data_IF_034265342282
#
_entry.id   IF_034265342282
#
_cell.length_a   1.000
_cell.length_b   1.000
_cell.length_c   1.000
_cell.angle_alpha   90.00
_cell.angle_beta   90.00
_cell.angle_gamma   90.00
#
_symmetry.space_group_name_H-M   'P 1'
#
loop_
_entity.id
_entity.type
_entity.pdbx_description
1 polymer ?
#
# COMPACT_ATOMS: atom_id res chain seq x y z
N UNK A 1 14.15 1.93 -7.46
CA UNK A 1 14.01 0.88 -6.05
C UNK A 1 13.73 2.03 -5.48
N UNK A 2 15.45 3.12 -4.97
CA UNK A 2 14.94 4.10 -3.75
C UNK A 2 13.62 4.87 -3.60
N UNK A 3 13.14 5.52 -4.86
CA UNK A 3 12.18 5.96 -4.46
C UNK A 3 10.72 5.48 -4.73
N UNK A 4 10.68 3.92 -4.64
CA UNK A 4 9.59 2.89 -4.23
C UNK A 4 10.14 2.62 -2.58
N UNK A 5 11.22 2.69 -2.55
CA UNK A 5 11.37 2.58 -0.86
C UNK A 5 10.84 3.70 -0.24
N UNK A 6 10.86 4.94 -0.14
CA UNK A 6 10.70 5.68 0.29
C UNK A 6 9.27 5.96 0.25
N UNK A 7 8.25 5.75 -0.74
CA UNK A 7 6.74 6.24 -1.06
C UNK A 7 6.68 3.97 0.14
N UNK A 8 6.92 3.19 0.25
CA UNK A 8 6.57 1.91 0.53
C UNK A 8 6.86 3.07 2.62
N UNK A 9 7.65 3.37 2.77
CA UNK A 9 7.50 3.60 4.18
C UNK A 9 6.84 4.93 4.54
N UNK A 10 6.05 5.87 3.77
CA UNK A 10 5.52 7.05 3.94
C UNK A 10 3.86 6.18 3.91
N UNK A 11 3.48 5.09 3.05
CA UNK A 11 2.36 4.36 2.80
C UNK A 11 2.63 3.42 4.27
N UNK A 12 3.67 2.92 4.64
CA UNK A 12 3.39 1.89 6.19
C UNK A 12 3.57 3.09 6.81
N UNK A 13 3.74 4.52 7.43
CA UNK A 13 3.32 5.43 8.46
C UNK A 13 1.88 5.54 8.14
N UNK A 14 1.59 6.08 7.03
CA UNK A 14 -0.03 6.48 7.09
C UNK A 14 -0.67 5.19 7.66
N UNK A 15 -0.72 4.14 6.87
CA UNK A 15 -1.36 2.94 7.48
C UNK A 15 -1.25 2.90 8.58
N UNK A 16 -0.43 2.64 9.37
CA UNK A 16 -0.07 2.47 10.87
C UNK A 16 -1.03 3.10 11.60
N UNK A 17 -0.91 4.93 11.34
CA UNK A 17 -1.37 5.94 11.96
C UNK A 17 -3.21 5.34 11.83
N UNK A 18 -3.62 5.26 10.61
CA UNK A 18 -5.26 4.72 10.50
C UNK A 18 -5.44 3.46 11.41
N UNK A 19 -5.01 2.65 11.11
CA UNK A 19 -5.08 1.11 11.52
C UNK A 19 -4.94 1.74 13.85
N UNK A 20 -4.39 1.93 14.05
CA UNK A 20 -3.83 2.55 15.14
C UNK A 20 -5.53 3.36 15.59
N UNK A 21 -5.88 4.42 15.02
CA UNK A 21 -6.87 5.50 15.33
C UNK A 21 -8.34 4.92 15.62
N UNK A 22 -8.70 3.76 14.37
CA UNK A 22 -9.57 2.88 13.91
C UNK A 22 -9.51 1.98 15.41
N UNK A 23 -8.40 1.08 15.72
CA UNK A 23 -8.21 0.18 16.93
C UNK A 23 -8.77 1.14 18.08
N UNK A 24 -8.10 2.34 18.51
CA UNK A 24 -8.60 3.07 19.70
C UNK A 24 -9.92 3.31 19.71
N UNK A 25 -10.39 3.64 18.85
CA UNK A 25 -12.08 3.92 18.32
C UNK A 25 -12.79 2.91 18.67
N UNK A 26 -12.37 1.71 17.72
CA UNK A 26 -13.53 0.08 18.11
C UNK A 26 -13.13 0.35 19.75
N UNK A 27 -12.20 -0.03 20.27
CA UNK A 27 -12.23 -0.03 21.81
C UNK A 27 -12.38 1.01 22.82
N UNK A 28 -12.46 1.87 22.54
CA UNK A 28 -13.13 3.24 23.56
C UNK A 28 -14.19 3.28 24.14
N UNK A 29 -13.89 3.07 25.65
CA UNK A 29 -15.66 2.37 26.39
C UNK A 29 -15.64 4.08 26.67
N UNK A 30 -15.26 5.13 26.63
CA UNK A 30 -15.65 6.14 26.93
C UNK A 30 -16.52 7.31 25.82
N UNK A 31 -16.38 6.54 24.48
CA UNK A 31 -17.23 7.71 23.09
C UNK A 31 -17.93 6.11 22.86
N UNK A 32 -19.02 6.49 23.62
CA UNK A 32 -20.25 5.29 23.03
C UNK A 32 -20.77 5.70 21.86
N UNK A 33 -21.05 6.86 21.19
CA UNK A 33 -21.51 7.15 19.89
C UNK A 33 -20.96 6.72 18.89
N UNK A 34 -19.05 6.79 18.72
CA UNK A 34 -18.19 6.18 17.97
C UNK A 34 -17.63 4.81 18.08
N UNK A 35 -18.47 4.13 19.11
CA UNK A 35 -18.07 2.53 19.42
C UNK A 35 -19.46 2.20 18.55
N UNK A 36 -20.74 2.42 19.17
CA UNK A 36 -21.59 2.30 18.24
C UNK A 36 -21.35 2.63 16.31
N UNK A 37 -20.97 3.61 15.75
CA UNK A 37 -20.81 4.03 14.69
C UNK A 37 -19.50 2.66 13.94
N UNK A 38 -18.71 2.20 14.58
CA UNK A 38 -18.07 1.09 14.35
C UNK A 38 -18.35 0.40 14.03
N UNK A 39 -19.21 -0.38 15.04
CA UNK A 39 -20.09 -1.74 15.13
C UNK A 39 -21.21 -1.41 13.95
N UNK A 40 -21.67 -0.54 13.51
CA UNK A 40 -22.73 -0.26 12.60
C UNK A 40 -22.22 -0.11 11.19
N UNK A 41 -21.10 -0.04 10.97
CA UNK A 41 -20.25 0.44 9.60
C UNK A 41 -18.77 -1.25 9.61
N UNK A 42 -19.06 -1.92 10.64
CA UNK A 42 -18.37 -2.86 10.06
C UNK A 42 -18.38 -3.70 9.37
N UNK A 43 -19.91 -4.28 9.16
CA UNK A 43 -20.01 -4.60 7.12
C UNK A 43 -19.85 -4.38 6.29
N UNK A 44 -19.61 -3.13 5.83
CA UNK A 44 -19.65 -1.95 5.35
C UNK A 44 -17.89 -1.97 5.22
N UNK A 45 -16.72 -1.79 6.13
CA UNK A 45 -15.86 -2.17 6.43
C UNK A 45 -15.40 -3.16 5.74
N UNK A 46 -16.38 -4.77 6.21
CA UNK A 46 -15.70 -5.88 5.14
C UNK A 46 -16.05 -5.95 3.81
N UNK A 47 -16.99 -5.06 3.27
CA UNK A 47 -17.24 -5.18 2.23
C UNK A 47 -15.69 -4.49 0.93
N UNK A 48 -15.70 -3.02 1.95
CA UNK A 48 -14.62 -2.75 1.28
C UNK A 48 -13.29 -3.93 1.10
N UNK A 49 -12.93 -4.44 1.83
CA UNK A 49 -11.68 -4.93 2.18
C UNK A 49 -12.07 -6.01 0.85
N UNK A 50 -13.22 -6.88 0.66
CA UNK A 50 -13.34 -7.68 -0.29
C UNK A 50 -13.75 -7.18 -1.71
N UNK A 51 -13.66 -5.84 -2.12
CA UNK A 51 -13.81 -5.25 -3.45
C UNK A 51 -12.59 -4.54 -3.77
N UNK A 52 -11.60 -4.37 -2.56
CA UNK A 52 -9.85 -4.30 -2.85
C UNK A 52 -9.21 -5.38 -3.24
N UNK A 53 -9.45 -6.16 -2.49
CA UNK A 53 -8.83 -7.79 -3.15
C UNK A 53 -9.37 -8.11 -4.60
N UNK A 54 -10.43 -7.61 -4.88
CA UNK A 54 -11.08 -8.27 -6.02
C UNK A 54 -10.31 -7.63 -6.80
N UNK A 55 -10.61 -6.06 -7.03
CA UNK A 55 -9.46 -5.38 -7.31
C UNK A 55 -7.95 -5.50 -7.72
N UNK A 56 -7.32 -5.81 -6.87
CA UNK A 56 -6.05 -6.49 -6.79
C UNK A 56 -5.57 -8.04 -7.61
N UNK A 57 -6.68 -8.45 -7.53
CA UNK A 57 -6.98 -9.97 -8.14
C UNK A 57 -6.78 -9.79 -9.78
N UNK A 58 -7.63 -8.69 -10.01
CA UNK A 58 -8.04 -8.69 -11.15
C UNK A 58 -6.93 -7.74 -12.09
N UNK A 59 -6.22 -6.67 -11.31
CA UNK A 59 -4.98 -6.40 -11.37
C UNK A 59 -4.00 -7.03 -11.49
N UNK A 60 -3.97 -8.65 -10.76
CA UNK A 60 -2.96 -9.58 -11.20
C UNK A 60 -3.24 -10.46 -12.06
N UNK A 61 -4.13 -10.84 -12.89
CA UNK A 61 -4.38 -10.92 -13.93
C UNK A 61 -3.70 -10.53 -15.07
N UNK A 62 -4.28 -8.70 -14.93
CA UNK A 62 -3.81 -8.42 -16.14
C UNK A 62 -2.30 -7.75 -16.07
N UNK A 63 -1.56 -7.85 -15.54
CA UNK A 63 -0.16 -7.62 -15.07
C UNK A 63 0.50 -9.22 -15.90
N UNK A 64 0.21 -10.56 -15.28
CA UNK A 64 0.56 -11.71 -15.80
C UNK A 64 -0.34 -12.45 -16.95
N UNK A 65 -0.89 -11.79 -17.75
CA UNK A 65 -2.06 -12.17 -19.28
C UNK A 65 -0.88 -12.80 -20.11
N UNK A 66 0.50 -12.64 -20.22
CA UNK A 66 1.28 -12.43 -20.83
C UNK A 66 2.45 -13.83 -20.54
N UNK A 67 1.84 -14.54 -19.11
CA UNK A 67 3.10 -15.23 -18.38
C UNK A 67 3.45 -14.57 -17.35
N UNK A 68 3.80 -15.91 -16.16
CA UNK A 68 4.30 -15.28 -15.38
C UNK A 68 5.75 -15.46 -14.90
N UNK A 69 6.94 -14.55 -13.81
CA UNK A 69 7.35 -14.44 -13.43
C UNK A 69 8.39 -15.50 -13.01
N UNK A 70 9.80 -15.58 -12.78
CA UNK A 70 10.30 -16.53 -11.69
C UNK A 70 10.04 -15.97 -10.23
N UNK A 71 9.42 -16.81 -9.71
CA UNK A 71 9.09 -16.78 -8.11
C UNK A 71 7.62 -15.70 -7.98
N UNK A 72 6.97 -15.20 -9.17
CA UNK A 72 5.54 -14.77 -8.50
C UNK A 72 4.55 -14.97 -9.91
N UNK A 73 3.71 -15.17 -9.86
CA UNK A 73 2.38 -15.98 -10.33
C UNK A 73 1.01 -15.43 -10.34
N UNK A 74 0.38 -15.22 -10.60
CA UNK A 74 -1.39 -14.97 -10.17
C UNK A 74 -1.41 -15.52 -9.31
N UNK A 75 -1.67 -16.92 -9.25
CA UNK A 75 -2.47 -17.45 -7.98
C UNK A 75 -1.78 -16.72 -6.34
N UNK A 76 -0.61 -17.17 -6.70
CA UNK A 76 1.13 -16.98 -5.83
C UNK A 76 0.29 -15.18 -5.10
N UNK A 77 0.43 -14.08 -5.99
CA UNK A 77 0.07 -13.06 -5.85
C UNK A 77 -1.50 -12.96 -4.82
N UNK A 78 -2.00 -13.70 -5.40
CA UNK A 78 -3.69 -14.11 -4.93
C UNK A 78 -3.63 -14.48 -3.63
N UNK A 79 -2.98 -15.46 -3.22
CA UNK A 79 -3.11 -16.13 -1.76
C UNK A 79 -1.68 -14.61 -0.93
N UNK A 80 -0.98 -13.84 -1.07
CA UNK A 80 -0.17 -12.65 -0.19
C UNK A 80 -0.99 -11.54 -0.82
N UNK A 81 -2.60 -11.14 -1.54
CA UNK A 81 -3.16 -10.40 -1.32
C UNK A 81 -4.07 -10.56 -0.19
N UNK A 82 -4.61 -12.37 -0.22
CA UNK A 82 -5.59 -12.34 0.67
C UNK A 82 -4.76 -12.44 2.13
N UNK A 83 -3.63 -12.66 2.49
CA UNK A 83 -3.07 -12.65 3.72
C UNK A 83 -2.69 -11.00 4.14
N UNK A 84 -2.32 -9.99 3.22
CA UNK A 84 -2.46 -8.75 3.78
C UNK A 84 -3.47 -8.23 4.57
N UNK A 85 -4.68 -8.50 3.57
CA UNK A 85 -6.39 -8.23 3.55
C UNK A 85 -6.41 -9.07 5.36
N UNK A 86 -6.15 -10.25 5.23
CA UNK A 86 -6.65 -10.49 6.47
C UNK A 86 -5.27 -10.39 7.57
N UNK A 87 -4.19 -9.62 7.63
CA UNK A 87 -3.36 -9.11 8.53
C UNK A 87 -3.75 -7.69 8.84
N UNK A 88 -4.23 -7.32 7.58
CA UNK A 88 -4.87 -5.99 8.35
C UNK A 88 -6.30 -5.57 8.90
N UNK A 89 -7.18 -6.62 8.64
CA UNK A 89 -8.30 -6.65 9.40
C UNK A 89 -8.24 -7.20 10.85
N UNK A 90 -7.10 -7.90 11.34
CA UNK A 90 -6.63 -8.28 12.93
C UNK A 90 -5.94 -6.86 13.34
N UNK A 91 -5.59 -5.99 12.73
CA UNK A 91 -5.05 -4.69 12.98
C UNK A 91 -6.08 -3.90 13.30
N UNK A 92 -7.01 -3.92 12.78
CA UNK A 92 -8.43 -2.70 12.92
C UNK A 92 -9.27 -4.07 13.98
N UNK A 93 -8.88 -5.10 14.48
CA UNK A 93 -9.70 -5.54 15.39
C UNK A 93 -10.86 -6.56 14.43
N UNK A 94 -10.72 -7.22 13.62
CA UNK A 94 -11.94 -7.73 12.69
C UNK A 94 -11.41 -9.06 12.54
N UNK A 95 -12.42 -9.93 12.59
CA UNK A 95 -11.81 -11.26 12.15
C UNK A 95 -11.56 -11.41 10.41
N UNK A 96 -10.45 -12.44 10.24
CA UNK A 96 -9.92 -12.76 8.90
C UNK A 96 -11.11 -13.67 8.48
N UNK A 97 -11.39 -13.33 6.81
CA UNK A 97 -12.12 -13.98 6.26
C UNK A 97 -11.61 -14.87 5.00
N UNK A 98 -10.46 -14.68 4.75
CA UNK A 98 -9.86 -15.64 3.70
C UNK A 98 -9.27 -16.64 4.45
N UNK A 99 -9.09 -18.05 3.78
CA UNK A 99 -8.72 -19.51 3.83
C UNK A 99 -7.19 -19.17 3.50
N UNK A 100 -6.55 -18.06 4.30
CA UNK A 100 -4.75 -18.12 4.04
C UNK A 100 -4.52 -18.16 5.43
N UNK A 101 -2.89 -18.63 5.35
CA UNK A 101 -2.41 -18.55 6.71
C UNK A 101 -1.85 -17.34 6.63
N UNK A 102 -2.35 -17.00 8.60
CA UNK A 102 -1.83 -15.59 8.71
C UNK A 102 -0.08 -15.63 9.17
N UNK A 103 -0.25 -17.01 9.47
CA UNK A 103 1.86 -17.06 10.14
C UNK A 103 2.72 -16.83 8.62
N UNK A 104 2.27 -17.20 7.86
CA UNK A 104 3.17 -18.06 6.51
C UNK A 104 2.59 -16.60 5.47
N UNK A 105 3.72 -15.85 5.27
CA UNK A 105 3.82 -15.05 4.33
C UNK A 105 3.73 -16.23 2.83
N UNK A 106 3.00 -15.73 1.59
CA UNK A 106 3.19 -16.22 0.20
C UNK A 106 4.56 -16.04 -0.49
N UNK A 107 5.24 -14.97 0.17
CA UNK A 107 6.03 -14.20 -0.47
C UNK A 107 7.03 -13.66 0.42
N UNK A 108 7.68 -14.30 1.08
CA UNK A 108 8.74 -13.79 2.07
C UNK A 108 9.69 -13.16 1.75
N UNK A 109 9.93 -13.04 0.82
CA UNK A 109 10.72 -12.19 0.12
C UNK A 109 10.66 -9.94 -0.45
N UNK A 110 8.84 -10.08 0.08
CA UNK A 110 8.93 -9.05 0.04
C UNK A 110 8.81 -8.08 1.53
N UNK A 111 9.31 -8.87 2.66
CA UNK A 111 9.78 -8.50 3.57
C UNK A 111 11.04 -7.68 3.65
N UNK A 112 11.93 -8.22 2.72
CA UNK A 112 13.33 -7.35 2.36
C UNK A 112 13.25 -6.27 1.92
N UNK A 113 12.06 -6.06 0.59
CA UNK A 113 12.54 -4.69 -0.11
C UNK A 113 11.09 -3.92 0.25
N UNK A 114 10.04 -4.74 1.27
CA UNK A 114 9.34 -3.19 2.27
C UNK A 114 9.44 -3.35 3.15
N UNK A 115 10.96 -3.22 3.84
CA UNK A 115 11.40 -3.04 5.17
C UNK A 115 12.33 -1.67 5.09
N UNK A 116 11.89 -0.50 5.21
CA UNK A 116 12.20 0.79 5.23
C UNK A 116 13.05 1.41 6.70
N UNK A 117 13.07 0.20 7.65
CA UNK A 117 13.74 0.42 8.89
C UNK A 117 15.16 1.27 8.80
N UNK A 118 15.91 1.07 7.58
CA UNK A 118 17.06 1.19 7.08
C UNK A 118 16.97 2.87 6.89
N UNK A 119 16.21 3.33 6.31
CA UNK A 119 15.71 4.87 6.07
C UNK A 119 15.44 5.69 6.84
N UNK A 120 16.59 6.75 7.30
CA UNK A 120 16.44 7.50 8.22
C UNK A 120 16.23 8.76 7.83
N UNK A 121 16.26 9.50 7.04
CA UNK A 121 15.80 10.73 6.05
C UNK A 121 14.45 10.74 5.53
N UNK A 122 13.51 11.92 5.78
CA UNK A 122 12.26 11.81 4.79
C UNK A 122 12.22 11.89 3.56
N UNK A 123 11.61 11.16 2.49
CA UNK A 123 12.12 11.84 1.02
C UNK A 123 12.14 13.07 0.46
N UNK A 124 11.72 14.00 1.12
CA UNK A 124 11.80 15.47 0.90
C UNK A 124 12.73 15.85 1.12
N UNK A 125 13.67 15.04 2.11
CA UNK A 125 14.81 16.22 2.90
C UNK A 125 16.28 14.94 2.04
N UNK A 126 16.04 13.87 1.55
CA UNK A 126 16.89 13.32 0.50
C UNK A 126 16.84 13.79 -0.50
N UNK A 127 18.16 14.35 -1.12
CA UNK A 127 18.67 14.16 -2.68
C UNK A 127 18.26 12.96 -2.58
N UNK A 128 18.18 13.18 -4.54
CA UNK A 128 17.94 12.08 -4.85
C UNK A 128 18.83 11.61 -6.18
N UNK A 129 20.05 11.23 -5.70
CA UNK A 129 21.49 10.92 -6.65
C UNK A 129 20.90 10.83 -7.99
N UNK A 130 19.85 10.22 -8.86
CA UNK A 130 19.46 10.17 -9.76
C UNK A 130 19.17 11.37 -10.52
N UNK A 131 19.06 12.25 -9.43
CA UNK A 131 18.60 13.75 -10.27
C UNK A 131 20.13 14.23 -10.18
N UNK A 132 20.55 14.42 -11.41
CA UNK A 132 21.72 14.95 -11.95
C UNK A 132 21.27 16.42 -12.40
N UNK A 133 21.25 17.26 -10.80
CA UNK A 133 21.28 18.40 -10.69
C UNK A 133 22.25 19.00 -11.83
N UNK A 134 21.82 19.81 -13.55
CA UNK A 134 22.66 19.46 -14.12
C UNK A 134 22.38 18.95 -15.34
N UNK A 135 21.88 17.93 -15.44
CA UNK A 135 21.01 17.05 -16.58
C UNK A 135 19.50 16.96 -17.03
N UNK A 136 18.91 18.64 -15.96
CA UNK A 136 18.03 18.97 -16.69
C UNK A 136 18.31 19.91 -17.64
N UNK A 137 18.01 19.24 -18.90
CA UNK A 137 18.61 20.87 -19.91
C UNK A 137 17.37 21.97 -19.16
N UNK A 138 18.42 23.08 -18.92
CA UNK A 138 17.91 24.36 -18.58
C UNK A 138 18.03 25.33 -19.86
N UNK A 139 17.65 24.68 -21.31
CA UNK A 139 17.46 25.65 -22.33
C UNK A 139 16.48 26.16 -23.03
N UNK A 140 15.40 25.70 -21.60
CA UNK A 140 14.19 26.56 -21.59
C UNK A 140 14.08 28.13 -22.00
N UNK A 141 13.83 28.88 -22.75
CA UNK A 141 13.82 30.19 -23.28
C UNK A 141 12.33 30.85 -24.14
N UNK A 142 12.33 31.82 -23.98
CA UNK A 142 10.58 32.47 -24.29
C UNK A 142 10.24 31.87 -25.82
N UNK A 143 11.29 30.98 -26.31
CA UNK A 143 11.27 30.68 -27.80
C UNK A 143 10.60 29.24 -27.46
N UNK A 144 11.01 28.38 -26.60
CA UNK A 144 10.97 27.06 -26.46
C UNK A 144 9.05 26.91 -26.66
N UNK A 145 8.60 27.77 -26.32
CA UNK A 145 7.03 27.22 -26.45
C UNK A 145 6.22 28.35 -27.63
N UNK A 146 6.97 28.71 -28.05
CA UNK A 146 6.49 29.58 -29.20
C UNK A 146 5.43 28.77 -30.77
N UNK A 147 5.35 27.48 -30.40
CA UNK A 147 4.82 26.89 -31.65
C UNK A 147 3.74 26.17 -30.97
N UNK A 148 3.27 26.51 -29.27
CA UNK A 148 1.96 25.73 -28.77
C UNK A 148 1.95 26.65 -28.90
N UNK A 149 0.20 26.72 -29.71
CA UNK A 149 -0.66 27.47 -29.75
C UNK A 149 -2.23 26.72 -28.79
N UNK A 150 -2.35 27.88 -27.66
CA UNK A 150 -3.68 27.17 -27.07
C UNK A 150 -4.85 27.35 -27.74
#
# INVERSE_FOLDING_TARGET
AKIISFIARDEAQHLATSQHILKVYKNHENDKIMNQVMKDCEQEVYEMYEDAVKQEKEWAEFLFRDGSMIGLSVPLLNKYVEYIANKRMRMIGLDPIYDVSSANNPLPWTRHWLNSRGLQNAPQETEIESYVIGGIKQDVNDDTFQDFKL
#
